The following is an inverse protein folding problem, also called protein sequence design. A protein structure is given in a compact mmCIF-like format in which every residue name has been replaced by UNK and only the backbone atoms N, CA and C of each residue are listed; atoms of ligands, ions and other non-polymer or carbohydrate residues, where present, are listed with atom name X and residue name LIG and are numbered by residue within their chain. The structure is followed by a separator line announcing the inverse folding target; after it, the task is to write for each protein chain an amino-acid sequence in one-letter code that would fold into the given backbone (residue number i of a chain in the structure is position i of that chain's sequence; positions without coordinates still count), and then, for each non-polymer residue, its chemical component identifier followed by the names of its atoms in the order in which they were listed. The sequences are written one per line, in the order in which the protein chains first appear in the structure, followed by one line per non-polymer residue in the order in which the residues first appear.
data_IF_751097527780
#
_entry.id   IF_751097527780
#
_cell.length_a   1.000
_cell.length_b   1.000
_cell.length_c   1.000
_cell.angle_alpha   90.00
_cell.angle_beta   90.00
_cell.angle_gamma   90.00
#
_symmetry.space_group_name_H-M   'P 1'
#
loop_
_entity.id
_entity.type
_entity.pdbx_description
1 polymer ?
#
# COMPACT_ATOMS: atom_id res chain seq x y z
N UNK A 1 -21.51 -1.57 4.63
CA UNK A 1 -20.66 -0.95 5.34
C UNK A 1 -19.25 -1.18 4.09
N UNK A 2 -18.43 -0.80 4.25
CA UNK A 2 -16.72 -0.78 3.37
C UNK A 2 -15.82 -0.64 4.64
N UNK A 3 -15.37 -2.06 4.68
CA UNK A 3 -13.89 -2.47 5.76
C UNK A 3 -13.02 -2.02 5.17
N UNK A 4 -12.87 -1.01 5.07
CA UNK A 4 -11.76 -0.20 4.50
C UNK A 4 -10.81 0.38 5.67
N UNK A 5 -9.55 0.77 5.68
CA UNK A 5 -8.75 1.51 7.16
C UNK A 5 -8.94 2.78 6.72
N UNK A 6 -9.36 3.88 7.16
CA UNK A 6 -9.93 5.32 7.00
C UNK A 6 -8.49 5.63 7.34
N UNK A 7 -7.67 6.63 6.60
CA UNK A 7 -6.35 7.88 7.26
C UNK A 7 -7.07 9.01 7.47
N UNK A 8 -6.91 9.27 8.48
CA UNK A 8 -6.81 10.43 8.90
C UNK A 8 -5.15 11.56 8.75
N UNK A 9 -4.31 10.21 8.82
CA UNK A 9 -3.02 10.73 8.67
C UNK A 9 -2.63 9.34 7.37
N UNK A 10 -1.89 10.80 6.33
CA UNK A 10 -1.81 9.30 4.77
C UNK A 10 -0.79 8.99 5.49
N UNK A 11 -0.25 7.31 5.34
CA UNK A 11 0.60 6.69 5.04
C UNK A 11 1.33 6.30 3.44
N UNK A 12 0.51 7.02 2.52
CA UNK A 12 0.69 6.61 1.12
C UNK A 12 2.33 7.37 0.42
N UNK A 13 2.86 8.13 1.12
CA UNK A 13 4.21 8.58 0.77
C UNK A 13 5.29 7.26 1.35
N UNK A 14 4.87 6.70 2.01
CA UNK A 14 6.19 5.78 2.92
C UNK A 14 5.65 4.29 1.64
N UNK A 15 4.39 4.08 1.69
CA UNK A 15 4.39 3.23 0.40
C UNK A 15 4.56 3.24 -0.56
N UNK A 16 4.82 4.26 -0.86
CA UNK A 16 5.02 4.51 -2.28
C UNK A 16 6.98 4.50 -2.23
N UNK A 17 7.49 4.51 -1.22
CA UNK A 17 9.22 5.03 -1.21
C UNK A 17 9.50 3.36 -1.13
N UNK A 18 8.39 2.74 -0.32
CA UNK A 18 8.92 1.38 -0.19
C UNK A 18 8.47 0.62 -1.76
N UNK A 19 7.58 0.64 -1.93
CA UNK A 19 7.13 0.01 -3.72
C UNK A 19 8.41 0.42 -4.61
N UNK A 20 9.20 1.72 -4.51
CA UNK A 20 9.83 2.10 -5.37
C UNK A 20 11.76 1.19 -4.68
N UNK A 21 11.90 1.24 -3.25
CA UNK A 21 12.85 0.32 -2.20
C UNK A 21 12.62 -1.13 -3.26
N UNK A 22 11.29 -1.76 -3.37
CA UNK A 22 11.37 -3.01 -4.06
C UNK A 22 11.66 -2.93 -5.44
N UNK A 23 11.85 -2.28 -5.97
CA UNK A 23 12.50 -2.08 -7.21
C UNK A 23 10.73 -2.32 -8.39
N UNK A 24 9.72 -1.98 -7.90
CA UNK A 24 8.68 -2.01 -8.75
C UNK A 24 8.04 -1.07 -9.09
N UNK A 25 7.72 -1.07 -10.01
CA UNK A 25 6.00 0.28 -10.81
C UNK A 25 4.88 -0.40 -9.82
N UNK A 26 4.03 0.51 -10.56
CA UNK A 26 2.55 0.90 -9.64
C UNK A 26 1.73 -0.61 -10.35
N UNK A 27 1.77 -0.63 -11.60
CA UNK A 27 1.36 -1.74 -12.58
C UNK A 27 2.03 -3.13 -12.25
N UNK A 28 3.37 -3.26 -11.89
CA UNK A 28 3.88 -4.07 -11.35
C UNK A 28 3.00 -5.03 -9.50
N UNK A 29 3.33 -3.81 -9.09
CA UNK A 29 2.50 -3.84 -7.64
C UNK A 29 1.58 -4.31 -7.11
N UNK A 30 0.46 -3.83 -8.61
CA UNK A 30 -1.00 -4.23 -8.32
C UNK A 30 -1.35 -5.49 -9.03
N UNK A 31 -0.35 -5.67 -10.37
CA UNK A 31 -0.61 -6.72 -10.80
C UNK A 31 0.18 -8.11 -9.73
N UNK A 32 0.75 -8.39 -9.03
CA UNK A 32 1.06 -9.55 -8.07
C UNK A 32 0.21 -9.32 -6.92
N UNK A 33 -0.27 -7.62 -6.51
CA UNK A 33 -1.56 -8.21 -5.61
C UNK A 33 -2.71 -9.05 -6.33
N UNK A 34 -2.91 -8.62 -7.68
CA UNK A 34 -4.68 -9.11 -8.23
C UNK A 34 -3.97 -10.57 -8.23
N UNK A 35 -2.72 -11.40 -8.90
CA UNK A 35 -2.44 -12.71 -8.69
C UNK A 35 -2.82 -12.99 -6.73
N UNK A 36 -2.63 -12.14 -6.04
CA UNK A 36 -2.79 -12.81 -4.88
C UNK A 36 -4.58 -12.70 -4.75
N UNK A 37 -5.52 -12.89 -5.81
CA UNK A 37 -6.88 -12.29 -5.42
C UNK A 37 -7.33 -11.17 -4.85
N UNK A 38 -6.86 -10.00 -4.76
CA UNK A 38 -7.20 -8.83 -4.40
C UNK A 38 -7.36 -7.51 -5.58
N UNK A 39 -8.72 -7.27 -5.33
CA UNK A 39 -9.27 -6.35 -6.60
C UNK A 39 -8.64 -4.87 -6.79
N UNK A 40 -7.05 -4.54 -7.36
CA UNK A 40 -6.89 -3.43 -6.79
C UNK A 40 -5.93 -3.26 -8.52
N UNK A 41 -5.64 -2.46 -9.11
CA UNK A 41 -5.18 -1.63 -10.27
C UNK A 41 -3.83 -0.38 -10.01
N UNK A 42 -3.21 0.18 -10.98
CA UNK A 42 -2.19 0.51 -10.46
C UNK A 42 -2.86 2.32 -10.37
N UNK A 43 -4.06 2.47 -10.99
CA UNK A 43 -4.81 3.68 -10.59
C UNK A 43 -4.91 3.90 -8.72
N UNK A 44 -5.55 2.75 -8.39
CA UNK A 44 -6.19 2.38 -7.34
C UNK A 44 -4.96 2.50 -6.20
N UNK A 45 -3.89 1.79 -6.04
CA UNK A 45 -2.43 1.87 -6.19
C UNK A 45 -1.95 3.16 -6.02
N UNK A 46 -2.17 4.14 -7.22
CA UNK A 46 -1.58 5.65 -6.64
C UNK A 46 -2.33 6.24 -6.02
N UNK A 47 -3.47 6.45 -6.07
CA UNK A 47 -4.22 7.21 -5.47
C UNK A 47 -4.32 6.71 -3.77
N UNK A 48 -4.39 5.63 -3.38
CA UNK A 48 -3.51 5.21 -1.96
C UNK A 48 -2.02 6.08 -1.92
N UNK A 49 -1.28 5.66 -2.62
CA UNK A 49 0.31 6.20 -2.70
C UNK A 49 -0.01 7.96 -2.30
N UNK A 50 -1.18 8.46 -2.92
CA UNK A 50 -1.38 9.97 -2.26
C UNK A 50 -2.25 10.12 -1.66
N UNK A 51 -2.34 9.35 -0.80
CA UNK A 51 -3.41 9.48 0.57
C UNK A 51 -4.56 10.01 0.52
N UNK A 52 -5.13 9.78 -1.34
CA UNK A 52 -6.51 10.11 -1.21
C UNK A 52 -7.41 8.75 -1.35
N UNK A 53 -7.13 7.44 -1.01
CA UNK A 53 -7.77 6.66 -0.81
C UNK A 53 -7.66 5.77 0.53
N UNK A 54 -8.80 5.06 1.14
CA UNK A 54 -8.43 4.48 1.85
C UNK A 54 -8.11 2.79 1.95
N UNK A 55 -7.48 2.55 2.68
CA UNK A 55 -6.70 1.12 1.98
C UNK A 55 -7.63 -0.05 2.72
N UNK A 56 -7.40 -1.24 1.99
CA UNK A 56 -8.28 -2.08 2.84
C UNK A 56 -6.94 -2.92 3.32
N UNK A 57 -6.97 -3.90 4.52
CA UNK A 57 -6.74 -4.61 5.34
C UNK A 57 -6.00 -5.73 4.97
N UNK A 58 -6.34 -6.02 3.91
CA UNK A 58 -5.75 -7.03 2.88
C UNK A 58 -4.92 -6.90 1.59
N UNK A 59 -5.27 -5.91 1.22
CA UNK A 59 -4.60 -5.15 0.57
C UNK A 59 -2.65 -4.42 1.32
N UNK A 60 -2.89 -3.95 2.44
CA UNK A 60 -2.03 -3.91 3.59
C UNK A 60 -0.84 -5.11 3.58
N UNK A 61 -1.97 -6.22 3.45
CA UNK A 61 -1.16 -7.49 4.19
C UNK A 61 -0.12 -7.79 2.90
N UNK A 62 -0.58 -7.58 1.80
CA UNK A 62 -0.11 -8.26 0.59
C UNK A 62 1.22 -7.59 0.13
N UNK A 63 0.75 -5.92 0.39
CA UNK A 63 1.93 -4.74 0.51
C UNK A 63 3.27 -5.31 1.59
N UNK A 64 3.09 -5.92 2.00
CA UNK A 64 4.14 -6.52 3.29
C UNK A 64 4.91 -7.04 2.54
N UNK A 65 4.18 -7.88 1.96
CA UNK A 65 4.74 -9.56 1.60
C UNK A 65 5.60 -9.11 0.04
N UNK A 66 4.87 -7.75 -1.00
CA UNK A 66 5.64 -7.79 -2.44
C UNK A 66 6.70 -6.74 -1.72
N UNK A 67 6.51 -5.71 -1.26
CA UNK A 67 7.60 -5.03 -0.54
C UNK A 67 8.72 -5.60 0.04
N UNK A 68 8.40 -6.91 0.60
CA UNK A 68 9.67 -7.72 1.56
C UNK A 68 10.11 -6.85 2.79
N UNK A 69 9.10 -6.02 3.42
CA UNK A 69 8.94 -5.65 4.92
C UNK A 69 8.97 -6.56 5.39
N UNK A 70 9.59 -6.52 7.08
CA UNK A 70 9.63 -7.80 7.94
C UNK A 70 8.59 -7.19 8.89
N UNK A 71 8.43 -5.53 9.48
CA UNK A 71 7.53 -5.08 10.32
C UNK A 71 6.40 -4.47 9.64
N UNK A 72 5.62 -4.55 10.27
CA UNK A 72 4.39 -3.21 10.03
C UNK A 72 4.65 -1.83 10.20
N UNK A 73 5.41 -1.80 11.05
CA UNK A 73 5.96 -0.13 11.68
C UNK A 73 6.37 0.41 10.73
N UNK A 74 7.63 0.19 9.78
CA UNK A 74 8.02 0.44 8.76
C UNK A 74 6.85 1.43 8.10
N UNK A 75 5.70 1.04 7.70
CA UNK A 75 4.55 1.65 6.89
C UNK A 75 4.25 2.73 7.97
N UNK A 76 4.53 2.75 9.22
CA UNK A 76 3.92 4.24 10.07
C UNK A 76 5.13 4.99 10.67
N UNK A 77 6.58 4.90 10.15
CA UNK A 77 7.45 5.51 10.70
C UNK A 77 7.72 6.88 10.68
N UNK A 78 6.93 7.43 9.37
CA UNK A 78 7.12 8.54 9.32
C UNK A 78 5.64 9.41 9.70
N UNK A 79 4.76 8.38 10.64
CA UNK A 79 3.64 9.10 11.69
C UNK A 79 4.06 9.56 12.92
N UNK A 80 4.60 10.65 13.31
CA UNK A 80 4.91 11.34 14.71
C UNK A 80 5.96 12.40 14.94
N UNK A 81 5.66 13.40 13.77
CA UNK A 81 6.37 14.15 14.11
C UNK A 81 5.18 15.68 13.51
#
# INVERSE_FOLDING_TARGET
MSNSLKQDISIGKKLKTMRKAAGLTQDEAAAQMQIMGLPINADILAKIEQGKYSIRISVLAAMKKIYKVDSYDAFFEDIGE
#
